data_IF_065165046828
#
_entry.id   IF_065165046828
#
_cell.length_a   1.000
_cell.length_b   1.000
_cell.length_c   1.000
_cell.angle_alpha   90.00
_cell.angle_beta   90.00
_cell.angle_gamma   90.00
#
_symmetry.space_group_name_H-M   'P 1'
#
loop_
_entity.id
_entity.type
_entity.pdbx_description
1 polymer ?
#
# COMPACT_ATOMS: atom_id res chain seq x y z
N UNK A 1 -20.42 -9.53 -2.52
CA UNK A 1 -18.81 -9.20 -2.69
C UNK A 1 -18.14 -7.95 -3.79
N UNK A 2 -17.99 -6.64 -2.75
CA UNK A 2 -17.04 -6.41 -2.86
C UNK A 2 -15.74 -6.33 -3.33
N UNK A 3 -14.96 -7.01 -3.82
CA UNK A 3 -13.69 -7.12 -3.81
C UNK A 3 -12.83 -5.62 -3.65
N UNK A 4 -12.62 -5.16 -2.73
CA UNK A 4 -11.22 -4.57 -3.00
C UNK A 4 -10.20 -5.14 -2.54
N UNK A 5 -9.75 -4.96 -3.21
CA UNK A 5 -8.18 -6.29 -3.33
C UNK A 5 -7.35 -5.30 -2.39
N UNK A 6 -7.51 -5.71 -1.20
CA UNK A 6 -6.31 -5.35 -0.02
C UNK A 6 -5.64 -6.27 -0.11
N UNK A 7 -4.33 -6.69 -0.31
CA UNK A 7 -3.44 -7.69 -0.09
C UNK A 7 -2.89 -7.34 1.48
N UNK A 8 -3.02 -8.19 2.53
CA UNK A 8 -2.53 -7.77 3.88
C UNK A 8 -0.75 -7.46 3.15
N UNK A 9 -0.02 -6.88 3.86
CA UNK A 9 1.88 -6.90 3.43
C UNK A 9 2.15 -7.82 4.21
N UNK A 10 2.77 -8.92 4.00
CA UNK A 10 3.81 -9.93 4.05
C UNK A 10 5.49 -9.36 4.32
N UNK A 11 6.19 -8.75 5.49
CA UNK A 11 7.19 -8.63 5.37
C UNK A 11 7.65 -6.61 4.86
N UNK A 12 8.22 -6.11 4.19
CA UNK A 12 8.21 -4.60 3.85
C UNK A 12 8.17 -4.55 2.20
N UNK A 13 7.08 -5.54 1.56
CA UNK A 13 6.42 -5.50 0.37
C UNK A 13 5.60 -3.77 0.17
N UNK A 14 5.44 -2.95 0.76
CA UNK A 14 4.38 -1.78 0.78
C UNK A 14 4.09 -1.25 -0.95
N UNK A 15 5.25 -1.22 -1.56
CA UNK A 15 5.07 -0.75 -2.70
C UNK A 15 4.57 -1.30 -3.39
N UNK A 16 4.31 -2.80 -3.83
CA UNK A 16 3.58 -4.21 -4.32
C UNK A 16 2.19 -3.39 -4.18
N UNK A 17 2.14 -3.62 -2.51
CA UNK A 17 0.40 -3.06 -2.22
C UNK A 17 0.07 -1.99 -2.64
N UNK A 18 0.80 -1.13 -2.35
CA UNK A 18 0.25 0.41 -3.08
C UNK A 18 0.12 0.46 -4.57
N UNK A 19 0.40 -0.42 -5.39
CA UNK A 19 0.81 -0.33 -7.09
C UNK A 19 -0.87 -1.11 -7.24
N UNK A 20 -0.74 -2.05 -6.43
CA UNK A 20 -1.89 -3.13 -6.78
C UNK A 20 -3.05 -2.48 -6.51
N UNK A 21 -3.41 -2.02 -5.01
CA UNK A 21 -4.44 -1.01 -4.80
C UNK A 21 -4.74 -0.16 -5.28
N UNK A 22 -4.10 0.84 -6.13
CA UNK A 22 -4.22 1.84 -6.81
C UNK A 22 -4.50 1.34 -7.86
N UNK A 23 -4.12 0.36 -8.96
CA UNK A 23 -4.95 -0.30 -10.29
C UNK A 23 -6.16 -1.30 -9.54
N UNK A 24 -6.45 -2.02 -8.22
CA UNK A 24 -7.09 -2.63 -8.08
C UNK A 24 -7.53 -3.89 -8.48
N UNK A 25 -5.92 -4.55 -8.98
CA UNK A 25 -5.53 -6.12 -9.59
C UNK A 25 -4.40 -5.71 -9.43
N UNK A 26 -4.02 -7.08 -9.27
CA UNK A 26 -2.79 -7.55 -9.12
C UNK A 26 -1.68 -7.41 -10.19
N UNK A 27 -1.62 -6.46 -10.73
CA UNK A 27 -0.86 -6.03 -11.86
C UNK A 27 1.15 -6.18 -11.91
N UNK A 28 1.36 -5.94 -10.61
CA UNK A 28 3.22 -5.94 -9.53
C UNK A 28 3.12 -6.72 -9.12
N UNK A 29 4.47 -8.09 -9.00
CA UNK A 29 4.89 -8.32 -7.96
C UNK A 29 6.40 -7.83 -7.51
N UNK A 30 6.69 -8.20 -6.47
CA UNK A 30 7.97 -7.81 -5.82
C UNK A 30 8.90 -8.15 -7.15
N UNK A 31 8.26 -9.10 -7.84
CA UNK A 31 9.64 -9.33 -9.04
C UNK A 31 9.72 -8.35 -10.00
N UNK A 32 8.79 -8.11 -10.49
CA UNK A 32 8.49 -7.05 -11.45
C UNK A 32 9.09 -5.93 -10.80
N UNK A 33 8.80 -5.24 -9.75
CA UNK A 33 9.50 -3.77 -8.88
C UNK A 33 11.07 -4.20 -9.24
N UNK A 34 11.20 -5.27 -8.74
CA UNK A 34 12.86 -5.14 -8.63
C UNK A 34 13.89 -5.17 -10.00
N UNK A 35 12.66 -5.91 -11.10
CA UNK A 35 13.37 -5.61 -12.20
C UNK A 35 13.33 -4.60 -12.80
N UNK A 36 12.55 -3.84 -12.57
CA UNK A 36 12.13 -2.37 -12.85
C UNK A 36 13.34 -1.31 -12.11
N UNK A 37 13.70 -1.60 -10.64
CA UNK A 37 14.68 -0.98 -9.89
C UNK A 37 16.11 -1.16 -10.43
N UNK A 38 16.26 -2.68 -10.96
CA UNK A 38 17.66 -2.79 -11.31
C UNK A 38 17.83 -2.28 -13.14
N UNK A 39 16.87 -2.67 -13.85
CA UNK A 39 16.69 -2.01 -15.26
C UNK A 39 17.21 0.05 -14.90
N UNK A 40 16.90 0.44 -13.59
CA UNK A 40 16.75 1.67 -13.40
C UNK A 40 18.46 2.13 -13.31
N UNK A 41 18.77 1.28 -12.37
CA UNK A 41 20.24 1.26 -11.95
C UNK A 41 21.59 1.15 -13.25
N UNK A 42 20.86 0.48 -13.98
CA UNK A 42 22.14 -0.18 -15.11
C UNK A 42 21.82 1.45 -15.87
N UNK A 43 20.79 1.79 -16.33
CA UNK A 43 20.68 3.47 -17.10
C UNK A 43 21.01 4.12 -16.39
N UNK A 44 21.08 3.85 -15.36
CA UNK A 44 21.94 5.47 -14.59
C UNK A 44 23.58 4.70 -14.74
N UNK A 45 23.91 3.79 -14.65
CA UNK A 45 24.99 3.15 -14.57
C UNK A 45 25.47 3.54 -16.02
N UNK A 46 25.36 3.11 -16.90
CA UNK A 46 24.92 3.57 -18.65
C UNK A 46 25.34 4.64 -18.89
N UNK A 47 24.79 6.07 -18.47
CA UNK A 47 25.04 7.36 -18.31
C UNK A 47 25.84 7.62 -17.73
N UNK A 48 26.41 7.00 -16.72
CA UNK A 48 27.59 7.46 -16.12
C UNK A 48 28.70 7.17 -16.90
N UNK A 49 28.82 6.53 -17.52
CA UNK A 49 29.95 5.68 -18.31
C UNK A 49 29.95 6.27 -19.57
N UNK A 50 29.46 6.60 -19.94
CA UNK A 50 28.74 7.73 -21.37
C UNK A 50 30.26 9.12 -21.22
N UNK A 51 29.92 9.23 -19.77
CA UNK A 51 30.76 10.57 -19.17
C UNK A 51 32.57 10.71 -18.90
N UNK A 52 32.48 9.44 -18.48
CA UNK A 52 33.97 8.70 -18.05
C UNK A 52 33.56 7.41 -17.51
N UNK A 53 34.44 6.81 -18.17
CA UNK A 53 34.18 5.52 -17.35
C UNK A 53 35.93 5.14 -16.53
N UNK A 54 36.41 6.29 -16.47
CA UNK A 54 37.73 6.16 -15.49
C UNK A 54 37.35 7.31 -14.53
N UNK A 55 36.48 7.97 -13.89
CA UNK A 55 36.09 8.26 -12.99
C UNK A 55 35.88 8.06 -11.48
N UNK A 56 36.79 8.86 -10.56
CA UNK A 56 36.29 8.52 -9.33
C UNK A 56 34.88 8.38 -9.10
N UNK A 57 33.71 9.02 -9.70
CA UNK A 57 32.37 8.84 -9.42
C UNK A 57 32.08 7.53 -9.67
N UNK A 58 32.37 7.28 -10.92
CA UNK A 58 31.76 5.72 -12.11
C UNK A 58 32.47 4.87 -10.81
N UNK A 59 33.42 4.28 -10.48
CA UNK A 59 34.38 3.55 -9.00
C UNK A 59 33.37 3.69 -7.96
N UNK A 60 33.05 4.78 -7.71
CA UNK A 60 32.25 4.73 -6.60
C UNK A 60 30.93 4.27 -6.18
N UNK A 61 30.02 4.70 -8.01
CA UNK A 61 28.82 4.46 -7.98
C UNK A 61 28.48 2.24 -8.41
N UNK A 62 29.96 2.16 -8.46
CA UNK A 62 29.77 0.81 -9.05
C UNK A 62 30.16 -0.22 -7.73
N UNK A 63 30.77 0.49 -6.43
CA UNK A 63 30.75 -0.07 -5.42
C UNK A 63 29.60 0.02 -4.48
N UNK A 64 28.58 1.07 -5.11
CA UNK A 64 27.26 1.43 -3.66
C UNK A 64 25.86 0.26 -4.13
N UNK A 65 25.81 -0.15 -3.18
CA UNK A 65 24.76 -0.92 -3.39
C UNK A 65 23.10 -0.06 -4.22
N UNK A 66 22.43 -0.39 -4.58
CA UNK A 66 21.27 -0.36 -5.27
C UNK A 66 20.58 1.05 -4.57
N UNK A 67 20.25 2.08 -5.51
CA UNK A 67 19.59 2.98 -4.68
C UNK A 67 17.65 3.00 -4.72
N UNK A 68 17.37 2.25 -5.71
CA UNK A 68 16.44 2.03 -6.19
C UNK A 68 15.51 0.89 -5.45
N UNK A 69 16.32 -0.09 -5.04
CA UNK A 69 15.57 -0.99 -3.84
C UNK A 69 17.10 -1.32 -2.87
N UNK A 70 16.31 -1.21 -1.88
CA UNK A 70 17.15 -1.84 -0.62
C UNK A 70 16.67 -3.31 -0.23
N UNK A 71 18.19 -3.64 0.62
CA UNK A 71 18.28 -5.10 1.25
C UNK A 71 17.09 -5.77 2.09
N UNK A 72 16.06 -4.84 2.28
CA UNK A 72 14.55 -4.82 3.12
C UNK A 72 13.30 -4.88 2.15
N UNK A 73 13.51 -4.68 1.30
CA UNK A 73 12.42 -5.00 0.18
C UNK A 73 11.85 -3.46 -0.02
N UNK A 74 12.44 -2.27 -0.03
CA UNK A 74 12.21 -0.60 -0.19
C UNK A 74 12.41 -0.60 -1.25
N UNK A 75 11.37 0.10 -1.95
CA UNK A 75 11.34 1.09 -3.41
C UNK A 75 11.33 2.57 -3.18
N UNK A 76 12.30 2.73 -3.60
CA UNK A 76 12.34 4.54 -4.13
C UNK A 76 11.48 4.86 -4.72
N UNK A 77 10.67 6.20 -4.56
CA UNK A 77 9.71 6.86 -5.89
C UNK A 77 9.93 6.32 -7.19
N UNK A 78 10.94 6.59 -7.39
CA UNK A 78 11.32 6.70 -9.15
C UNK A 78 11.05 5.03 -9.20
N UNK A 79 11.19 3.91 -8.59
CA UNK A 79 10.17 2.42 -9.51
C UNK A 79 9.03 2.95 -9.75
N UNK A 80 8.23 3.39 -8.43
CA UNK A 80 6.85 3.80 -8.67
C UNK A 80 6.67 4.51 -9.51
N UNK A 81 6.95 5.43 -10.06
CA UNK A 81 7.19 6.11 -11.34
C UNK A 81 7.03 5.88 -12.32
N UNK A 82 7.80 5.03 -12.27
CA UNK A 82 8.68 4.09 -13.77
C UNK A 82 7.52 3.27 -14.00
N UNK A 83 6.91 2.57 -12.80
CA UNK A 83 5.48 1.58 -12.71
C UNK A 83 4.75 2.15 -13.13
N UNK A 84 3.82 3.26 -13.15
CA UNK A 84 2.74 3.97 -13.19
C UNK A 84 3.23 4.58 -14.68
N UNK A 85 4.08 5.01 -15.28
CA UNK A 85 4.74 5.45 -16.46
C UNK A 85 4.05 4.10 -17.83
N UNK A 86 4.44 2.95 -17.00
CA UNK A 86 3.52 1.91 -18.55
C UNK A 86 2.26 1.87 -18.49
N UNK A 87 1.34 2.52 -17.19
CA UNK A 87 0.25 2.56 -17.51
C UNK A 87 -0.31 4.44 -17.92
N UNK A 88 0.60 4.85 -18.60
CA UNK A 88 0.88 6.09 -18.87
C UNK A 88 -0.31 7.03 -17.15
N UNK A 89 0.35 6.97 -16.21
CA UNK A 89 0.06 7.09 -15.13
C UNK A 89 1.09 8.26 -14.74
N UNK A 90 0.72 9.53 -14.43
CA UNK A 90 1.57 10.64 -14.06
C UNK A 90 2.04 10.22 -12.55
N UNK A 91 3.03 10.99 -11.69
CA UNK A 91 2.82 11.07 -10.17
C UNK A 91 3.39 11.87 -9.95
N UNK A 92 2.35 13.22 -9.63
CA UNK A 92 2.93 14.89 -9.39
C UNK A 92 3.25 14.91 -7.86
N UNK A 93 4.18 15.61 -7.40
CA UNK A 93 4.32 15.96 -5.55
C UNK A 93 3.17 16.66 -5.35
N UNK A 94 2.36 16.58 -4.60
CA UNK A 94 1.38 17.55 -4.21
C UNK A 94 2.04 18.86 -3.94
N UNK A 95 3.01 18.89 -3.20
CA UNK A 95 3.56 20.62 -3.00
C UNK A 95 4.59 20.70 -4.25
N UNK A 96 3.93 20.56 -5.37
CA UNK A 96 4.88 21.18 -6.74
C UNK A 96 3.75 22.88 -7.02
N UNK A 97 4.45 23.28 -7.74
CA UNK A 97 3.86 24.31 -8.33
C UNK A 97 3.05 23.84 -9.60
N UNK A 98 2.79 22.66 -9.89
CA UNK A 98 1.56 21.93 -10.98
C UNK A 98 0.52 22.53 -10.86
N UNK A 99 -0.48 23.10 -11.89
CA UNK A 99 -1.70 23.65 -11.86
C UNK A 99 -2.60 22.54 -10.88
N UNK A 100 -2.24 21.09 -11.01
CA UNK A 100 -3.30 20.07 -10.57
C UNK A 100 -2.67 20.09 -9.23
N UNK A 101 -1.93 20.17 -8.78
CA UNK A 101 -1.11 20.16 -7.38
C UNK A 101 -1.68 21.13 -6.73
N UNK A 102 -1.93 22.56 -7.36
CA UNK A 102 -2.46 23.65 -6.60
C UNK A 102 -4.12 23.57 -6.90
N UNK A 103 -4.59 23.52 -7.80
CA UNK A 103 -5.95 22.80 -7.55
C UNK A 103 -6.64 21.60 -6.16
N UNK A 104 -5.42 20.41 -6.38
CA UNK A 104 -5.89 19.66 -5.08
C UNK A 104 -5.67 20.33 -3.64
N UNK A 105 -4.68 20.94 -3.77
CA UNK A 105 -4.93 22.36 -2.65
C UNK A 105 -5.96 22.65 -2.29
N UNK A 106 -6.52 22.92 -2.97
CA UNK A 106 -7.53 23.68 -2.94
C UNK A 106 -9.19 22.83 -2.58
N UNK A 107 -9.01 21.62 -3.57
CA UNK A 107 -10.21 20.79 -3.29
C UNK A 107 -9.52 19.56 -4.12
N UNK A 108 -9.43 18.69 -2.85
CA UNK A 108 -8.77 17.30 -3.38
C UNK A 108 -9.60 16.32 -3.75
N UNK A 109 -11.07 16.37 -3.74
CA UNK A 109 -12.16 15.84 -4.00
C UNK A 109 -12.32 15.47 -5.38
N UNK A 110 -11.41 15.98 -6.59
CA UNK A 110 -11.54 16.20 -8.44
C UNK A 110 -10.53 15.46 -8.35
N UNK A 111 -9.61 14.93 -7.54
CA UNK A 111 -8.44 14.16 -7.71
C UNK A 111 -9.17 12.86 -7.94
N UNK A 112 -8.41 11.95 -8.65
CA UNK A 112 -8.83 10.36 -8.90
C UNK A 112 -8.10 9.52 -7.65
N UNK A 113 -7.01 9.67 -7.31
CA UNK A 113 -6.25 8.98 -6.27
C UNK A 113 -5.08 9.75 -5.83
N UNK A 114 -3.90 9.64 -4.71
CA UNK A 114 -3.21 9.82 -4.36
C UNK A 114 -2.54 8.58 -3.57
N UNK A 115 -1.26 8.90 -3.90
CA UNK A 115 0.36 7.86 -2.93
C UNK A 115 0.67 8.30 -1.42
N UNK A 116 1.10 8.03 -1.06
CA UNK A 116 1.14 8.48 0.14
C UNK A 116 2.32 8.12 0.73
N UNK A 117 3.57 8.61 1.05
CA UNK A 117 4.99 7.81 1.74
C UNK A 117 5.07 8.51 3.21
N UNK A 118 5.58 7.64 4.17
CA UNK A 118 5.44 8.28 5.16
C UNK A 118 6.83 7.12 5.79
N UNK A 119 7.79 7.22 6.22
CA UNK A 119 9.16 6.27 7.01
C UNK A 119 9.68 5.15 6.07
N UNK A 120 9.34 5.37 4.48
CA UNK A 120 9.43 3.72 3.95
C UNK A 120 8.22 3.53 3.42
N UNK A 121 7.17 3.59 4.36
CA UNK A 121 5.81 2.91 4.01
C UNK A 121 5.04 3.72 3.04
N UNK A 122 4.90 3.32 1.79
CA UNK A 122 3.46 3.56 0.77
C UNK A 122 2.31 3.08 0.76
N UNK A 123 1.54 3.70 0.73
CA UNK A 123 -0.15 3.15 0.82
C UNK A 123 -0.51 4.13 -0.65
N UNK A 124 -2.05 3.94 -0.65
CA UNK A 124 -2.96 4.73 -1.82
C UNK A 124 -4.58 5.08 -1.00
N UNK A 125 -4.89 5.99 -1.59
CA UNK A 125 -6.26 6.99 -1.27
C UNK A 125 -6.42 7.14 -2.33
N UNK A 126 -7.52 6.01 -2.78
CA UNK A 126 -8.27 6.23 -3.87
C UNK A 126 -9.60 6.13 -4.21
N UNK A 127 -10.32 7.06 -5.02
CA UNK A 127 -11.77 7.80 -5.20
C UNK A 127 -12.37 6.51 -6.02
N UNK A 128 -13.26 5.54 -5.55
CA UNK A 128 -13.93 4.46 -6.00
C UNK A 128 -15.46 4.60 -5.77
N UNK A 129 -16.37 4.64 -7.16
CA UNK A 129 -17.39 5.22 -6.99
C UNK A 129 -17.46 6.55 -6.63
N UNK A 130 -18.36 7.07 -5.83
CA UNK A 130 -18.39 8.28 -4.98
C UNK A 130 -17.98 8.63 -4.02
N UNK A 131 -17.17 7.85 -3.30
CA UNK A 131 -16.46 7.89 -2.23
C UNK A 131 -15.10 7.55 -1.82
N UNK A 132 -14.33 8.21 -1.02
CA UNK A 132 -12.67 7.81 -0.97
C UNK A 132 -12.22 6.80 -0.04
N UNK A 133 -11.27 5.78 0.10
CA UNK A 133 -10.89 4.84 0.64
C UNK A 133 -9.17 5.03 0.27
N UNK A 134 -8.70 4.84 1.92
CA UNK A 134 -7.29 4.62 2.41
C UNK A 134 -7.26 3.05 2.52
N UNK A 135 -6.30 2.99 1.57
CA UNK A 135 -6.01 1.61 0.97
C UNK A 135 -4.60 0.88 1.79
N UNK A 136 -4.35 1.76 2.69
CA UNK A 136 -3.26 1.50 3.33
C UNK A 136 -2.94 -0.33 3.98
N UNK A 137 -2.02 -0.90 3.54
CA UNK A 137 -1.67 -2.15 3.89
C UNK A 137 -1.72 -2.95 5.28
N UNK A 138 -1.44 -1.47 5.87
CA UNK A 138 -1.38 -2.02 7.37
C UNK A 138 -2.93 -1.55 8.51
N UNK A 139 -3.39 -1.87 7.79
CA UNK A 139 -5.32 -1.43 8.07
C UNK A 139 -5.76 -2.94 8.06
N UNK A 140 -6.29 -3.66 8.90
CA UNK A 140 -7.38 -4.38 8.48
C UNK A 140 -8.21 -4.50 6.86
N UNK A 141 -8.33 -3.63 6.98
CA UNK A 141 -9.56 -3.18 5.61
C UNK A 141 -9.53 -1.67 5.35
N UNK A 142 -10.36 -1.56 3.91
CA UNK A 142 -10.43 -0.04 3.44
C UNK A 142 -11.19 0.51 4.49
N UNK A 143 -10.63 1.36 4.66
CA UNK A 143 -11.02 2.94 5.34
C UNK A 143 -12.06 3.59 4.39
N UNK A 144 -13.00 4.12 5.12
CA UNK A 144 -14.00 5.11 4.06
C UNK A 144 -13.53 6.94 4.85
N UNK A 145 -12.92 7.31 3.77
CA UNK A 145 -12.82 8.72 3.92
C UNK A 145 -14.21 9.68 3.45
N UNK A 146 -14.55 10.54 4.13
CA UNK A 146 -15.87 11.62 3.25
C UNK A 146 -14.77 12.59 2.63
N UNK A 147 -15.58 13.30 1.37
CA UNK A 147 -15.64 13.84 0.60
C UNK A 147 -14.63 15.37 1.51
N UNK A 148 -15.62 15.44 3.06
CA UNK A 148 -15.51 16.91 3.67
C UNK A 148 -14.17 16.18 4.52
N UNK A 149 -13.83 15.06 4.98
CA UNK A 149 -12.81 14.50 6.03
C UNK A 149 -11.53 14.78 5.22
N UNK A 150 -11.52 14.07 3.95
CA UNK A 150 -10.51 13.87 2.73
C UNK A 150 -9.27 15.30 3.48
N UNK A 151 -9.94 17.07 2.58
CA UNK A 151 -8.86 17.48 2.96
C UNK A 151 -8.15 17.56 3.88
N UNK A 152 -8.85 17.91 5.13
CA UNK A 152 -8.46 17.25 6.57
C UNK A 152 -7.63 16.15 6.88
N UNK A 153 -7.63 15.22 6.42
CA UNK A 153 -6.63 13.75 6.63
C UNK A 153 -5.68 14.06 5.68
N UNK A 154 -5.46 15.10 4.33
CA UNK A 154 -4.67 14.90 3.63
C UNK A 154 -3.94 16.43 4.67
N UNK A 155 -4.38 17.19 5.04
CA UNK A 155 -3.71 18.02 5.80
C UNK A 155 -2.74 17.90 6.73
N UNK A 156 -3.29 16.40 7.56
CA UNK A 156 -2.62 15.92 8.90
C UNK A 156 -1.48 15.51 8.08
N UNK A 157 -1.40 14.49 7.06
CA UNK A 157 -0.43 13.69 6.72
C UNK A 157 0.74 14.80 6.25
N UNK A 158 0.70 15.86 5.91
CA UNK A 158 1.70 16.73 5.19
C UNK A 158 2.14 17.57 6.71
N UNK A 159 1.21 17.39 7.89
CA UNK A 159 1.69 18.19 8.92
C UNK A 159 2.49 17.26 9.78
N UNK A 160 2.45 15.64 9.57
CA UNK A 160 3.14 14.58 10.09
C UNK A 160 4.35 14.16 9.30
N UNK A 161 4.51 15.15 7.82
CA UNK A 161 5.55 15.25 7.41
C UNK A 161 5.61 13.97 6.10
N UNK A 162 4.51 13.20 5.74
CA UNK A 162 4.20 12.49 4.73
C UNK A 162 4.67 13.73 3.31
N UNK A 163 4.77 12.47 2.84
CA UNK A 163 5.42 13.20 1.46
C UNK A 163 4.12 12.53 0.42
N UNK A 164 3.02 13.16 -0.10
CA UNK A 164 1.66 12.87 -0.92
C UNK A 164 1.79 13.36 -2.70
N UNK A 165 1.64 12.12 -2.93
CA UNK A 165 1.62 12.84 -4.57
C UNK A 165 0.10 12.47 -5.63
N UNK A 166 -0.28 13.26 -6.13
CA UNK A 166 -1.20 13.02 -6.97
C UNK A 166 -1.84 12.16 -8.08
N UNK A 167 -1.79 11.01 -8.48
CA UNK A 167 -1.84 10.32 -9.70
C UNK A 167 -2.78 11.11 -10.36
N UNK A 168 -2.13 11.41 -11.91
CA UNK A 168 -2.96 12.20 -13.19
C UNK A 168 -2.85 10.68 -14.20
N UNK A 169 -3.86 10.87 -14.46
CA UNK A 169 -4.36 9.53 -15.54
C UNK A 169 -5.72 8.90 -15.58
N UNK A 170 -5.33 8.05 -16.73
CA UNK A 170 -6.78 7.11 -16.85
C UNK A 170 -6.89 5.86 -16.13
N UNK A 171 -7.04 5.49 -14.64
CA UNK A 171 -6.79 4.25 -14.30
C UNK A 171 -7.77 3.26 -14.85
N UNK A 172 -7.47 2.04 -14.78
CA UNK A 172 -7.97 0.98 -15.30
C UNK A 172 -9.35 1.00 -14.50
N UNK A 173 -10.39 0.50 -14.91
CA UNK A 173 -12.08 -0.01 -14.85
C UNK A 173 -11.78 -0.87 -13.53
N UNK A 174 -12.43 -1.00 -12.70
CA UNK A 174 -12.55 -2.04 -11.62
C UNK A 174 -13.85 -2.40 -11.18
N UNK A 175 -14.02 -3.29 -11.32
CA UNK A 175 -15.72 -4.12 -10.44
C UNK A 175 -15.70 -2.95 -9.01
N UNK A 176 -15.22 -2.57 -7.98
CA UNK A 176 -15.42 -2.34 -6.76
C UNK A 176 -15.88 -0.81 -7.15
N UNK A 177 -15.40 -0.36 -8.40
CA UNK A 177 -15.99 1.14 -8.64
C UNK A 177 -17.39 1.30 -9.44
N UNK A 178 -17.82 -0.05 -10.16
CA UNK A 178 -18.75 -0.18 -10.90
C UNK A 178 -19.90 -0.30 -9.85
N UNK A 179 -19.57 -1.51 -8.76
CA UNK A 179 -20.68 -1.57 -7.30
C UNK A 179 -20.37 -0.07 -6.53
N UNK A 180 -19.88 0.54 -6.17
CA UNK A 180 -19.95 1.54 -5.32
C UNK A 180 -20.55 2.95 -6.16
N UNK A 181 -20.39 2.75 -7.67
CA UNK A 181 -21.73 4.01 -8.09
C UNK A 181 -22.80 3.35 -7.73
N UNK A 182 -23.53 2.32 -8.18
CA UNK A 182 -24.88 1.97 -7.48
C UNK A 182 -25.52 1.81 -5.73
N UNK A 183 -24.28 1.33 -5.09
CA UNK A 183 -24.52 1.27 -3.62
C UNK A 183 -23.09 2.21 -3.16
N UNK A 184 -23.64 2.80 -2.26
CA UNK A 184 -22.61 3.46 -1.35
C UNK A 184 -22.28 2.49 0.06
N UNK A 185 -20.79 2.62 0.18
CA UNK A 185 -20.60 2.19 1.40
C UNK A 185 -20.71 2.76 2.50
N UNK A 186 -21.09 1.89 3.41
CA UNK A 186 -21.30 2.15 4.86
C UNK A 186 -20.24 1.79 5.98
N UNK A 187 -19.80 2.04 6.59
CA UNK A 187 -18.26 1.68 7.54
C UNK A 187 -18.99 2.45 8.71
N UNK A 188 -19.23 1.10 9.66
CA UNK A 188 -19.76 1.61 10.92
C UNK A 188 -18.78 1.27 12.07
N UNK A 189 -17.56 0.72 11.63
CA UNK A 189 -16.47 0.46 12.34
C UNK A 189 -14.89 1.11 11.42
N UNK A 190 -14.17 2.05 12.33
CA UNK A 190 -13.31 2.06 11.71
C UNK A 190 -11.95 1.37 11.61
N UNK A 191 -11.38 0.84 10.32
CA UNK A 191 -10.30 -0.48 10.92
C UNK A 191 -9.10 -0.09 11.91
N UNK A 192 -8.59 -1.04 12.18
CA UNK A 192 -7.51 -0.93 13.01
C UNK A 192 -6.36 -1.33 12.27
N UNK A 193 -5.33 -0.92 13.04
CA UNK A 193 -3.71 -1.16 12.49
C UNK A 193 -3.69 -2.73 13.02
N UNK A 194 -3.10 -3.02 11.72
CA UNK A 194 -3.06 -5.23 12.37
C UNK A 194 -1.95 -5.33 13.72
N UNK A 195 -1.11 -4.40 13.55
CA UNK A 195 -0.11 -4.81 14.84
C UNK A 195 -0.80 -4.32 16.08
N UNK A 196 -2.11 -3.61 16.07
CA UNK A 196 -2.75 -3.59 17.54
C UNK A 196 -3.59 -5.26 17.89
N UNK A 197 -4.03 -5.66 16.59
CA UNK A 197 -4.81 -6.77 16.82
C UNK A 197 -3.56 -8.02 16.83
N UNK A 198 -2.84 -7.83 16.60
CA UNK A 198 -1.68 -8.82 17.08
C UNK A 198 -1.13 -8.76 18.58
N UNK A 199 -1.53 -7.44 19.22
CA UNK A 199 -0.68 -7.42 20.64
C UNK A 199 -2.10 -7.87 21.63
N UNK A 200 -3.24 -7.47 21.50
CA UNK A 200 -4.63 -7.94 22.03
C UNK A 200 -4.96 -9.28 21.80
N UNK A 201 -4.56 -10.04 20.76
CA UNK A 201 -4.30 -11.27 20.90
C UNK A 201 -3.35 -11.81 22.04
N UNK A 202 -2.20 -11.43 21.99
CA UNK A 202 -1.14 -11.83 22.78
C UNK A 202 -1.43 -11.74 24.04
N UNK A 203 -1.90 -10.62 24.38
CA UNK A 203 -2.50 -10.27 26.20
C UNK A 203 -3.78 -11.17 26.46
N UNK A 204 -4.55 -12.15 25.50
CA UNK A 204 -5.03 -13.10 26.10
C UNK A 204 -4.55 -14.04 26.38
N UNK A 205 -3.56 -14.32 25.66
CA UNK A 205 -3.10 -15.34 25.43
C UNK A 205 -2.00 -16.32 27.33
N UNK A 206 -1.79 -15.18 28.08
CA UNK A 206 -0.95 -14.82 29.45
C UNK A 206 -1.73 -15.27 30.47
N UNK A 207 -3.49 -15.55 30.24
CA UNK A 207 -4.27 -15.81 31.65
C UNK A 207 -5.00 -16.69 31.70
N UNK A 208 -4.58 -18.08 31.89
CA UNK A 208 -5.44 -19.00 33.22
C UNK A 208 -4.69 -20.12 32.86
N UNK A 209 -4.49 -20.92 33.95
CA UNK A 209 -4.37 -22.14 35.02
C UNK A 209 -3.46 -23.63 34.59
N UNK A 210 -3.15 -23.72 35.21
CA UNK A 210 -2.78 -25.26 35.56
C UNK A 210 -3.73 -26.62 34.92
N UNK A 211 -3.69 -27.37 34.03
CA UNK A 211 -4.25 -28.68 33.67
C UNK A 211 -3.20 -29.45 33.36
N UNK A 212 -3.47 -30.89 33.45
CA UNK A 212 -2.28 -31.81 33.41
C UNK A 212 -1.79 -32.02 31.79
N UNK A 213 -0.65 -32.59 31.69
CA UNK A 213 0.04 -32.42 30.30
C UNK A 213 -0.51 -33.71 29.32
N UNK A 214 -1.56 -34.50 29.71
CA UNK A 214 -1.75 -35.63 28.55
C UNK A 214 -2.78 -35.31 27.72
N UNK A 215 -3.51 -34.36 28.02
CA UNK A 215 -5.10 -33.25 26.92
C UNK A 215 -4.79 -32.12 26.56
N UNK A 216 -3.49 -31.69 26.78
CA UNK A 216 -2.89 -30.30 26.33
C UNK A 216 -2.27 -30.31 24.51
N UNK A 217 -2.00 -31.67 24.80
CA UNK A 217 -1.18 -31.44 22.91
C UNK A 217 -2.03 -32.17 21.98
N UNK A 218 -3.07 -33.01 22.61
CA UNK A 218 -4.88 -32.77 21.56
C UNK A 218 -5.26 -31.68 21.43
N UNK A 219 -5.82 -30.78 22.51
CA UNK A 219 -6.26 -29.24 22.20
C UNK A 219 -5.22 -28.75 21.56
N UNK A 220 -4.01 -28.77 21.83
CA UNK A 220 -3.34 -27.75 21.22
C UNK A 220 -3.16 -28.20 19.31
N UNK A 221 -2.64 -29.37 19.01
CA UNK A 221 -3.10 -30.24 18.19
C UNK A 221 -4.36 -29.63 17.11
N UNK A 222 -5.74 -29.71 17.67
CA UNK A 222 -7.22 -29.27 17.82
C UNK A 222 -7.04 -27.43 17.68
N UNK A 223 -6.23 -27.23 18.90
CA UNK A 223 -6.32 -25.27 18.03
C UNK A 223 -5.50 -25.03 16.95
N UNK A 224 -4.24 -25.57 16.72
CA UNK A 224 -3.73 -25.24 15.65
C UNK A 224 -4.11 -25.56 14.47
N UNK A 225 -5.01 -26.58 14.31
CA UNK A 225 -5.66 -27.35 13.60
C UNK A 225 -7.16 -26.11 13.18
N UNK A 226 -7.86 -25.65 14.03
CA UNK A 226 -8.31 -24.47 14.11
C UNK A 226 -7.95 -23.52 13.76
N UNK A 227 -6.65 -22.87 14.17
CA UNK A 227 -6.29 -21.76 13.54
C UNK A 227 -5.90 -22.09 12.15
N UNK A 228 -4.95 -23.14 11.75
CA UNK A 228 -4.89 -23.84 10.16
C UNK A 228 -5.67 -23.13 9.68
N UNK A 229 -6.73 -23.70 9.66
CA UNK A 229 -8.64 -23.78 8.93
C UNK A 229 -9.11 -22.58 9.32
N UNK A 230 -8.69 -21.80 10.38
CA UNK A 230 -8.91 -20.19 10.97
C UNK A 230 -8.31 -19.33 10.09
N UNK A 231 -7.28 -19.34 10.00
CA UNK A 231 -6.42 -18.32 9.07
C UNK A 231 -6.49 -18.26 7.58
N UNK A 232 -6.96 -19.70 7.19
CA UNK A 232 -6.98 -19.40 5.68
C UNK A 232 -8.56 -19.09 5.42
N UNK A 233 -9.45 -19.34 6.40
CA UNK A 233 -10.86 -18.94 6.21
C UNK A 233 -10.92 -17.01 6.47
N UNK A 234 -9.71 -16.70 7.54
CA UNK A 234 -9.52 -15.41 7.86
C UNK A 234 -8.89 -14.44 6.29
N UNK A 235 -8.34 -15.28 5.68
CA UNK A 235 -7.61 -14.71 4.49
C UNK A 235 -8.72 -14.69 3.46
N UNK A 236 -10.02 -15.00 3.30
CA UNK A 236 -10.97 -14.73 2.71
C UNK A 236 -12.26 -14.00 3.38
N UNK A 237 -11.71 -14.06 4.58
CA UNK A 237 -13.17 -13.26 5.44
C UNK A 237 -12.27 -11.68 5.25
N UNK A 238 -11.57 -11.10 4.72
CA UNK A 238 -11.24 -9.73 4.75
C UNK A 238 -12.36 -9.01 3.61
N UNK A 239 -12.94 -9.62 2.66
CA UNK A 239 -13.71 -9.01 1.63
C UNK A 239 -15.15 -9.49 1.65
N UNK A 240 -15.57 -9.38 2.90
CA UNK A 240 -17.49 -8.87 3.55
C UNK A 240 -17.27 -7.64 4.36
N UNK A 241 -17.33 -6.70 4.10
CA UNK A 241 -17.82 -5.68 4.92
C UNK A 241 -18.17 -3.89 3.92
N UNK A 242 -19.02 -4.27 3.09
CA UNK A 242 -19.22 -3.15 2.09
C UNK A 242 -20.98 -3.37 1.96
N UNK A 243 -21.00 -4.41 1.29
CA UNK A 243 -22.83 -3.77 1.46
C UNK A 243 -23.44 -5.05 2.33
N UNK A 244 -24.39 -4.53 2.83
CA UNK A 244 -25.51 -5.86 3.98
C UNK A 244 -25.93 -6.35 2.51
#
# INVERSE_FOLDING_TARGET
>A
RIITYIFQQEGSLCAQHCLNALLQEEYFTAVDLATLAQQMDEAERQRMAEASIHSEEYRRFLEQPSVNMDDTGFFSIQVIASALNVWNLELIPYKSRNPLALAANINPVHQVAFICNYRNHWFTVRKLGKQWFNLNSLLTGPELISDTYLAMFLAQLQQEGYSIFIVQGSLPDCEADNVLRLTSAVQVTKPRLISQVKTQHESKNSGSDKKSEDDADAQLDAALRLSLQGINSDLYMIIILLID
#
